data_IF_295140103703
#
_entry.id   IF_295140103703
#
_cell.length_a   1.000
_cell.length_b   1.000
_cell.length_c   1.000
_cell.angle_alpha   90.00
_cell.angle_beta   90.00
_cell.angle_gamma   90.00
#
_symmetry.space_group_name_H-M   'P 1'
#
loop_
_entity.id
_entity.type
_entity.pdbx_description
1 polymer ?
#
# COMPACT_ATOMS: atom_id res chain seq x y z
N UNK A 1 -7.58 -14.12 -4.07
CA UNK A 1 -6.93 -13.28 -4.74
C UNK A 1 -7.25 -11.60 -4.28
N UNK A 2 -6.43 -10.68 -4.41
CA UNK A 2 -7.10 -9.18 -3.67
C UNK A 2 -6.99 -8.11 -4.72
N UNK A 3 -7.33 -7.08 -4.13
CA UNK A 3 -7.60 -5.92 -5.14
C UNK A 3 -6.66 -5.18 -5.16
N UNK A 4 -5.59 -4.22 -6.02
CA UNK A 4 -4.90 -2.98 -5.29
C UNK A 4 -5.84 -2.16 -5.74
N UNK A 5 -5.59 -1.11 -5.01
CA UNK A 5 -6.17 0.29 -4.64
C UNK A 5 -6.51 1.12 -5.32
N UNK A 6 -5.60 0.85 -6.60
CA UNK A 6 -5.10 2.28 -7.45
C UNK A 6 -5.98 1.63 -8.67
N UNK A 7 -5.48 0.34 -9.28
CA UNK A 7 -5.69 0.35 -10.45
C UNK A 7 -7.36 -0.68 -10.01
N UNK A 8 -7.31 -1.09 -9.26
CA UNK A 8 -8.71 -2.08 -9.06
C UNK A 8 -9.32 -3.25 -9.62
N UNK A 9 -7.86 -4.03 -10.14
CA UNK A 9 -7.88 -5.00 -10.73
C UNK A 9 -7.00 -6.14 -9.48
N UNK A 10 -7.74 -6.99 -9.52
CA UNK A 10 -7.77 -8.55 -9.00
C UNK A 10 -6.60 -9.18 -9.60
N UNK A 11 -5.80 -9.36 -8.77
CA UNK A 11 -4.38 -10.40 -8.78
C UNK A 11 -4.12 -11.21 -7.59
N UNK A 12 -3.25 -12.28 -7.91
CA UNK A 12 -3.22 -13.21 -6.71
C UNK A 12 -2.29 -12.53 -5.86
N UNK A 13 -2.28 -12.68 -4.57
CA UNK A 13 -1.52 -11.99 -3.51
C UNK A 13 -0.38 -11.93 -4.01
N UNK A 14 0.78 -12.87 -4.06
CA UNK A 14 1.87 -12.73 -4.16
C UNK A 14 2.15 -12.17 -5.44
N UNK A 15 1.60 -11.06 -6.30
CA UNK A 15 1.89 -10.40 -6.92
C UNK A 15 1.67 -9.03 -6.57
N UNK A 16 1.20 -8.97 -5.44
CA UNK A 16 1.09 -7.80 -5.20
C UNK A 16 1.66 -7.27 -3.71
N UNK A 17 1.69 -6.15 -3.56
CA UNK A 17 2.61 -5.39 -2.16
C UNK A 17 1.51 -5.12 -1.39
N UNK A 18 1.85 -5.90 -0.09
CA UNK A 18 0.89 -5.61 1.12
C UNK A 18 1.65 -4.19 1.80
N UNK A 19 0.40 -3.38 2.10
CA UNK A 19 1.30 -2.49 3.25
C UNK A 19 0.32 -2.26 4.59
N UNK A 20 0.27 -2.29 5.93
CA UNK A 20 -0.50 -2.20 7.15
C UNK A 20 -0.59 -1.14 7.50
N UNK A 21 -1.30 -0.66 7.93
CA UNK A 21 -1.63 0.78 8.77
C UNK A 21 -1.77 0.25 10.17
N UNK A 22 -0.69 1.14 10.83
CA UNK A 22 -0.57 0.69 12.72
C UNK A 22 -0.97 2.52 12.95
N UNK A 23 -1.80 3.32 13.67
CA UNK A 23 -1.73 4.37 13.86
C UNK A 23 -2.42 5.09 12.39
N UNK A 24 -1.59 6.03 12.30
CA UNK A 24 -1.72 6.62 10.98
C UNK A 24 -0.51 6.52 10.06
N UNK A 25 0.22 5.69 10.29
CA UNK A 25 1.59 4.84 9.78
C UNK A 25 1.52 3.98 8.62
N UNK A 26 1.85 4.05 7.69
CA UNK A 26 2.28 2.71 6.85
C UNK A 26 3.33 2.38 6.95
N UNK A 27 3.19 0.94 6.52
CA UNK A 27 4.39 -0.20 7.10
C UNK A 27 4.64 -1.26 6.09
N UNK A 28 5.39 -1.27 5.27
CA UNK A 28 5.45 -2.52 4.09
C UNK A 28 5.30 -4.01 5.03
N UNK A 29 4.43 -4.58 4.66
CA UNK A 29 4.38 -5.95 5.40
C UNK A 29 5.03 -7.13 4.07
N UNK A 30 6.37 -7.41 4.41
CA UNK A 30 6.91 -8.26 3.57
C UNK A 30 6.62 -9.67 3.74
N UNK A 31 6.28 -9.59 5.15
CA UNK A 31 6.21 -11.44 5.64
C UNK A 31 4.72 -11.50 5.81
N UNK A 32 3.78 -10.91 5.74
CA UNK A 32 2.27 -11.05 5.50
C UNK A 32 1.83 -11.41 7.22
N UNK A 33 3.09 -10.56 8.20
CA UNK A 33 2.49 -11.60 9.76
C UNK A 33 2.05 -10.12 10.23
N UNK A 34 2.31 -8.75 9.81
CA UNK A 34 1.70 -7.63 10.74
C UNK A 34 0.29 -7.68 10.86
N UNK A 35 -0.12 -7.32 11.70
CA UNK A 35 -1.91 -7.28 12.08
C UNK A 35 -2.16 -5.87 11.95
N UNK A 36 -3.28 -5.46 11.65
CA UNK A 36 -3.96 -4.82 11.11
C UNK A 36 -4.72 -4.48 9.92
N UNK A 37 -5.21 -3.32 9.47
CA UNK A 37 -5.68 -3.22 8.37
C UNK A 37 -4.86 -3.27 7.03
N UNK A 38 -4.86 -4.13 5.84
CA UNK A 38 -4.12 -4.32 5.20
C UNK A 38 -4.17 -3.64 3.60
N UNK A 39 -3.84 -3.16 2.84
CA UNK A 39 -4.21 -2.85 1.68
C UNK A 39 -2.72 -3.41 0.92
N UNK A 40 -3.59 -3.12 -0.88
CA UNK A 40 -2.27 -3.86 -2.00
C UNK A 40 -2.26 -2.94 -2.85
N UNK A 41 -1.05 -3.08 -3.34
CA UNK A 41 -1.02 -2.51 -4.51
C UNK A 41 -0.61 -3.31 -5.74
N UNK A 42 -0.27 -3.33 -6.78
CA UNK A 42 0.50 -3.54 -8.20
C UNK A 42 1.79 -3.40 -7.64
N UNK A 43 3.07 -3.65 -8.08
CA UNK A 43 4.12 -3.76 -7.83
C UNK A 43 4.76 -3.28 -8.89
N UNK A 44 3.64 -1.97 -9.33
CA UNK A 44 4.26 -1.58 -10.29
C UNK A 44 4.48 0.06 -10.10
N UNK A 45 5.18 1.31 -10.56
CA UNK A 45 5.16 2.34 -10.13
C UNK A 45 4.20 3.04 -10.61
N UNK A 46 3.75 2.97 -11.51
CA UNK A 46 2.27 3.86 -12.27
C UNK A 46 1.55 3.72 -11.12
N UNK A 47 0.89 2.40 -10.80
CA UNK A 47 -0.08 2.29 -9.63
C UNK A 47 0.67 3.04 -8.32
N UNK A 48 1.44 3.05 -7.56
CA UNK A 48 1.90 3.75 -6.87
C UNK A 48 1.66 5.32 -6.91
N UNK A 49 2.24 5.79 -8.07
CA UNK A 49 1.73 7.20 -8.44
C UNK A 49 0.26 7.37 -8.23
N UNK A 50 -0.71 6.70 -9.03
CA UNK A 50 -1.75 6.94 -9.27
C UNK A 50 -2.23 6.93 -7.29
N UNK A 51 -1.55 6.09 -6.72
CA UNK A 51 -2.43 6.13 -5.07
C UNK A 51 -2.07 7.18 -4.64
N UNK A 52 -1.04 7.70 -5.08
CA UNK A 52 -0.50 9.05 -4.08
C UNK A 52 -1.03 10.24 -4.33
N UNK A 53 -1.57 10.36 -5.59
CA UNK A 53 -1.98 11.12 -6.42
C UNK A 53 -3.53 11.51 -6.15
N UNK A 54 -4.13 10.48 -6.00
CA UNK A 54 -5.61 10.44 -5.56
C UNK A 54 -5.62 9.90 -4.20
N UNK A 55 -4.74 10.06 -3.24
CA UNK A 55 -4.65 10.10 -2.07
C UNK A 55 -5.63 8.76 -1.58
N UNK A 56 -4.93 7.39 -2.64
CA UNK A 56 -5.67 5.81 -2.13
C UNK A 56 -6.08 5.48 -0.96
N UNK A 57 -4.49 5.64 -0.14
CA UNK A 57 -4.48 5.39 1.29
C UNK A 57 -5.50 5.82 1.96
N UNK A 58 -5.54 7.09 1.93
CA UNK A 58 -6.49 7.75 3.07
C UNK A 58 -7.48 7.85 2.72
N UNK A 59 -8.05 7.87 1.58
CA UNK A 59 -9.63 7.03 1.15
C UNK A 59 -9.81 5.41 1.37
N UNK A 60 -9.03 4.87 1.04
CA UNK A 60 -9.76 3.20 1.59
C UNK A 60 -9.58 3.30 3.18
N UNK A 61 -8.26 3.38 3.17
CA UNK A 61 -8.27 3.32 5.16
C UNK A 61 -9.39 4.46 6.05
N UNK A 62 -9.86 5.34 5.29
CA UNK A 62 -11.03 6.33 6.01
C UNK A 62 -10.16 6.94 7.21
N UNK A 63 -8.88 7.13 7.25
CA UNK A 63 -7.83 8.09 8.37
C UNK A 63 -6.85 8.68 7.18
N UNK A 64 -6.22 9.78 8.03
CA UNK A 64 -5.35 10.53 8.08
C UNK A 64 -4.06 9.96 7.65
N UNK A 65 -3.42 9.32 6.79
CA UNK A 65 -2.57 8.95 6.83
C UNK A 65 -1.18 9.52 6.71
N UNK A 66 0.04 9.45 7.53
CA UNK A 66 1.17 9.99 7.22
C UNK A 66 1.77 10.07 5.87
N UNK A 67 2.05 11.23 5.44
CA UNK A 67 2.67 11.08 3.66
C UNK A 67 4.36 10.19 3.63
N UNK A 68 4.97 10.49 4.85
CA UNK A 68 6.49 10.21 5.02
C UNK A 68 6.39 8.74 5.36
N UNK A 69 5.59 8.55 6.02
CA UNK A 69 5.65 6.79 5.98
C UNK A 69 4.97 5.89 4.70
N UNK A 70 4.30 6.50 4.01
CA UNK A 70 4.01 5.89 2.70
C UNK A 70 5.12 6.14 2.13
N UNK A 71 6.19 6.95 1.83
CA UNK A 71 7.02 6.88 0.78
C UNK A 71 8.28 5.95 1.31
N UNK A 72 8.17 6.24 2.64
CA UNK A 72 9.10 5.39 3.55
C UNK A 72 9.07 3.67 3.34
N UNK A 73 7.63 3.42 3.28
CA UNK A 73 6.92 2.04 3.01
C UNK A 73 7.22 1.58 1.07
N UNK A 74 7.02 2.37 0.77
CA UNK A 74 6.91 2.11 -0.73
C UNK A 74 8.73 1.96 -1.14
N UNK A 75 9.76 2.98 -0.40
CA UNK A 75 11.04 2.61 -0.40
C UNK A 75 11.63 1.14 0.05
N UNK A 76 11.36 0.72 0.99
CA UNK A 76 11.64 -0.60 1.68
C UNK A 76 11.55 -1.36 0.42
N UNK A 77 9.92 -1.37 -0.26
CA UNK A 77 9.69 -2.48 -1.20
C UNK A 77 10.77 -2.41 -2.30
N UNK A 78 10.67 -1.32 -2.96
CA UNK A 78 11.56 -1.54 -4.05
C UNK A 78 13.01 -0.99 -4.31
N UNK A 79 13.28 -0.48 -2.72
CA UNK A 79 14.69 -0.96 -2.74
C UNK A 79 15.72 0.42 -2.89
N UNK A 80 15.35 1.73 -3.04
CA UNK A 80 15.62 2.93 -3.22
C UNK A 80 15.92 3.60 -2.62
#
# INVERSE_FOLDING_TARGET
MRRCIACRESRPQDELMRFTLTGNQITADTDGKNDGRGIYLCRDKKCIEQALKRKAFNRVLRTNVDAESIERAISQVFGD
#
